data_IF_573207179455
#
_entry.id   IF_573207179455
#
_cell.length_a   1.000
_cell.length_b   1.000
_cell.length_c   1.000
_cell.angle_alpha   90.00
_cell.angle_beta   90.00
_cell.angle_gamma   90.00
#
_symmetry.space_group_name_H-M   'P 1'
#
loop_
_entity.id
_entity.type
_entity.pdbx_description
1 polymer ?
#
# COMPACT_ATOMS: atom_id res chain seq x y z
N UNK A 1 112.77 22.87 -0.35
CA UNK A 1 112.16 24.47 -0.76
C UNK A 1 110.74 23.55 -1.27
N UNK A 2 109.66 24.14 -1.16
CA UNK A 2 108.48 24.13 -1.63
C UNK A 2 107.59 25.34 -1.67
N UNK A 3 107.23 25.68 -3.07
CA UNK A 3 106.84 26.39 -3.60
C UNK A 3 104.92 25.83 -4.13
N UNK A 4 103.81 26.71 -4.04
CA UNK A 4 102.73 25.96 -3.21
C UNK A 4 101.81 25.52 -4.91
N UNK A 5 100.67 25.19 -4.89
CA UNK A 5 99.88 24.88 -5.97
C UNK A 5 98.31 25.25 -5.46
N UNK A 6 97.50 26.49 -6.46
CA UNK A 6 96.07 26.50 -5.74
C UNK A 6 95.36 25.59 -6.29
N UNK A 7 94.05 25.42 -6.32
CA UNK A 7 93.22 24.51 -6.34
C UNK A 7 92.31 25.19 -6.57
N UNK A 8 91.47 25.57 -7.77
CA UNK A 8 90.27 26.30 -8.09
C UNK A 8 89.24 25.54 -7.69
N UNK A 9 87.89 26.04 -7.61
CA UNK A 9 86.92 25.18 -7.28
C UNK A 9 86.13 24.10 -8.23
N UNK A 10 85.71 23.69 -8.44
CA UNK A 10 84.95 22.94 -9.80
C UNK A 10 83.92 23.58 -9.32
N UNK A 11 83.31 23.48 -10.69
CA UNK A 11 81.54 23.62 -10.77
C UNK A 11 80.92 22.13 -10.68
N UNK A 12 80.25 21.95 -9.47
CA UNK A 12 79.35 20.78 -9.57
C UNK A 12 77.90 20.82 -8.73
N UNK A 13 77.39 22.40 -8.17
CA UNK A 13 76.32 22.61 -7.80
C UNK A 13 75.33 23.11 -8.19
N UNK A 14 75.38 23.44 -9.61
CA UNK A 14 74.02 23.63 -10.60
C UNK A 14 73.55 22.11 -11.05
N UNK A 15 73.46 21.07 -11.33
CA UNK A 15 72.84 20.23 -11.34
C UNK A 15 71.91 19.79 -10.67
N UNK A 16 72.21 19.91 -9.45
CA UNK A 16 71.43 19.44 -8.33
C UNK A 16 69.89 19.75 -8.25
N UNK A 17 70.07 21.12 -8.40
CA UNK A 17 68.81 22.15 -7.77
C UNK A 17 67.89 21.84 -8.93
N UNK A 18 67.86 21.82 -10.13
CA UNK A 18 66.94 22.01 -11.25
C UNK A 18 66.02 20.66 -11.24
N UNK A 19 66.74 19.47 -10.17
CA UNK A 19 66.01 17.81 -10.43
C UNK A 19 64.77 18.35 -8.91
N UNK A 20 65.32 18.66 -8.26
CA UNK A 20 64.51 18.74 -6.80
C UNK A 20 63.80 20.02 -7.24
N UNK A 21 63.44 20.68 -8.05
CA UNK A 21 62.73 21.72 -8.54
C UNK A 21 61.33 21.27 -9.47
N UNK A 22 61.61 20.15 -10.17
CA UNK A 22 61.05 19.60 -11.20
C UNK A 22 60.27 18.50 -10.68
N UNK A 23 60.97 17.40 -9.62
CA UNK A 23 60.05 16.29 -8.53
C UNK A 23 59.16 17.37 -7.81
N UNK A 24 59.63 18.62 -7.26
CA UNK A 24 58.40 19.03 -6.50
C UNK A 24 56.94 19.54 -7.08
N UNK A 25 57.20 20.06 -8.47
CA UNK A 25 56.58 20.42 -9.27
C UNK A 25 55.51 19.63 -9.58
N UNK A 26 56.20 18.42 -9.95
CA UNK A 26 55.19 16.76 -10.63
C UNK A 26 54.40 16.26 -9.47
N UNK A 27 55.38 16.56 -8.15
CA UNK A 27 54.34 16.13 -7.10
C UNK A 27 52.91 16.90 -6.47
N UNK A 28 53.29 18.55 -6.97
CA UNK A 28 52.06 19.34 -6.22
C UNK A 28 50.93 18.96 -7.62
N UNK A 29 51.52 18.85 -8.71
CA UNK A 29 50.44 18.42 -9.92
C UNK A 29 49.95 16.98 -9.62
N UNK A 30 50.61 15.90 -9.10
CA UNK A 30 49.86 14.95 -9.31
C UNK A 30 48.95 14.30 -7.75
N UNK A 31 49.43 15.63 -6.58
CA UNK A 31 48.30 15.94 -5.37
C UNK A 31 47.19 16.64 -5.72
N UNK A 32 47.14 17.64 -6.54
CA UNK A 32 46.14 18.35 -6.99
C UNK A 32 45.42 17.56 -7.77
N UNK A 33 45.55 16.97 -8.58
CA UNK A 33 45.21 16.00 -9.31
C UNK A 33 44.48 14.56 -9.15
N UNK A 34 44.87 14.09 -7.88
CA UNK A 34 44.18 13.16 -6.78
C UNK A 34 43.10 13.61 -6.30
N UNK A 35 43.39 14.59 -5.39
CA UNK A 35 42.47 15.37 -4.80
C UNK A 35 41.34 16.03 -5.45
N UNK A 36 41.18 16.50 -7.01
CA UNK A 36 40.16 16.64 -7.72
C UNK A 36 39.45 15.49 -7.95
N UNK A 37 40.06 14.24 -8.54
CA UNK A 37 39.56 12.80 -8.73
C UNK A 37 38.79 12.31 -7.64
N UNK A 38 39.07 12.68 -5.97
CA UNK A 38 38.42 12.13 -4.78
C UNK A 38 37.37 12.96 -4.50
N UNK A 39 37.47 14.07 -4.69
CA UNK A 39 36.55 15.36 -4.98
C UNK A 39 34.92 14.86 -6.00
N UNK A 40 35.51 14.90 -7.19
CA UNK A 40 34.95 14.00 -8.15
C UNK A 40 33.93 12.71 -7.89
N UNK A 41 34.95 12.04 -7.19
CA UNK A 41 34.55 10.67 -6.57
C UNK A 41 33.33 10.67 -5.65
N UNK A 42 33.50 11.97 -4.46
CA UNK A 42 32.65 11.98 -3.23
C UNK A 42 31.35 12.98 -3.98
N UNK A 43 31.43 13.21 -5.19
CA UNK A 43 30.58 14.49 -5.64
C UNK A 43 29.44 13.16 -6.75
N UNK A 44 30.31 12.19 -7.29
CA UNK A 44 29.27 11.51 -7.91
C UNK A 44 28.89 10.32 -7.02
N UNK A 45 29.36 10.14 -5.86
CA UNK A 45 28.84 9.52 -4.87
C UNK A 45 27.19 10.06 -4.49
N UNK A 46 27.66 11.42 -3.96
CA UNK A 46 26.82 12.03 -3.40
C UNK A 46 25.58 12.34 -4.58
N UNK A 47 25.91 12.96 -6.17
CA UNK A 47 25.67 12.42 -7.22
C UNK A 47 24.60 11.67 -7.23
N UNK A 48 24.75 10.43 -7.32
CA UNK A 48 23.95 9.13 -6.83
C UNK A 48 23.33 9.10 -5.97
N UNK A 49 23.45 9.27 -4.87
CA UNK A 49 22.22 9.37 -3.74
C UNK A 49 21.64 9.82 -3.90
N UNK A 50 21.60 11.54 -4.73
CA UNK A 50 20.72 12.28 -4.49
C UNK A 50 19.65 11.88 -6.31
N UNK A 51 20.19 11.55 -7.29
CA UNK A 51 19.71 11.01 -8.36
C UNK A 51 18.77 10.20 -8.11
N UNK A 52 19.27 8.89 -7.14
CA UNK A 52 18.79 7.48 -7.00
C UNK A 52 17.34 7.72 -6.00
N UNK A 53 17.24 8.60 -4.85
CA UNK A 53 16.49 9.14 -4.16
C UNK A 53 15.37 10.25 -4.96
N UNK A 54 15.60 10.94 -6.18
CA UNK A 54 15.26 11.84 -6.89
C UNK A 54 14.49 10.92 -7.97
N UNK A 55 15.16 9.71 -8.46
CA UNK A 55 14.44 8.75 -9.41
C UNK A 55 13.05 8.44 -9.60
N UNK A 56 12.54 7.74 -7.97
CA UNK A 56 11.14 7.23 -7.51
C UNK A 56 10.52 8.44 -7.75
N UNK A 57 10.69 9.76 -7.35
CA UNK A 57 9.83 11.11 -7.19
C UNK A 57 9.81 11.23 -8.53
N UNK A 58 11.02 11.32 -9.64
CA UNK A 58 10.70 11.83 -10.90
C UNK A 58 9.45 10.95 -11.73
N UNK A 59 9.70 9.69 -11.35
CA UNK A 59 9.02 8.78 -11.94
C UNK A 59 7.72 8.96 -11.66
N UNK A 60 7.83 9.24 -10.04
CA UNK A 60 6.18 9.18 -9.17
C UNK A 60 5.49 10.83 -10.29
N UNK A 61 6.11 11.70 -10.52
CA UNK A 61 5.64 13.04 -11.37
C UNK A 61 5.61 12.93 -12.42
N UNK A 62 6.07 12.23 -13.15
CA UNK A 62 5.58 11.76 -14.51
C UNK A 62 4.22 10.66 -14.81
N UNK A 63 4.44 10.02 -13.65
CA UNK A 63 2.88 9.00 -13.81
C UNK A 63 1.46 10.23 -13.63
N UNK A 64 2.16 10.86 -12.59
CA UNK A 64 1.16 11.67 -11.86
C UNK A 64 0.66 12.98 -13.54
N UNK A 65 1.35 13.56 -13.83
CA UNK A 65 1.03 14.49 -14.65
C UNK A 65 1.06 13.83 -16.00
N UNK A 66 1.35 12.43 -16.41
CA UNK A 66 0.47 11.67 -17.92
C UNK A 66 -1.11 11.13 -17.05
N UNK A 67 -1.57 11.22 -15.84
CA UNK A 67 -3.40 10.99 -15.30
C UNK A 67 -3.57 12.24 -15.40
N UNK A 68 -2.67 13.29 -15.08
CA UNK A 68 -3.66 15.17 -15.43
C UNK A 68 -4.01 15.17 -16.72
N UNK A 69 -2.90 14.71 -17.63
CA UNK A 69 -2.71 15.02 -18.56
C UNK A 69 -4.28 14.19 -19.76
N UNK A 70 -4.25 13.04 -19.04
CA UNK A 70 -5.58 12.58 -19.78
C UNK A 70 -6.37 12.75 -19.25
N UNK A 71 -6.98 12.96 -18.14
CA UNK A 71 -8.43 13.57 -17.48
C UNK A 71 -8.24 15.44 -18.37
N UNK A 72 -7.64 16.06 -18.57
CA UNK A 72 -7.72 17.39 -19.33
C UNK A 72 -8.15 16.95 -20.88
N UNK A 73 -7.24 16.16 -20.91
CA UNK A 73 -7.74 15.79 -22.97
C UNK A 73 -9.05 14.93 -22.41
N UNK A 74 -9.82 14.12 -22.05
CA UNK A 74 -10.99 13.66 -22.06
C UNK A 74 -12.05 14.77 -21.04
N UNK A 75 -11.74 15.54 -20.79
CA UNK A 75 -12.72 16.77 -20.10
C UNK A 75 -13.29 16.47 -18.84
N UNK A 76 -12.22 15.28 -18.05
CA UNK A 76 -13.36 14.73 -16.70
C UNK A 76 -13.49 15.70 -15.54
N UNK A 77 -14.53 15.50 -15.14
CA UNK A 77 -14.98 16.28 -14.02
C UNK A 77 -14.28 16.83 -12.94
N UNK A 78 -14.17 18.28 -12.24
CA UNK A 78 -13.11 18.30 -11.34
C UNK A 78 -13.04 17.57 -10.16
N UNK A 79 -14.36 17.36 -9.96
CA UNK A 79 -14.81 16.06 -8.95
C UNK A 79 -13.53 15.30 -8.74
N UNK A 80 -13.94 14.34 -9.92
CA UNK A 80 -12.92 13.32 -10.06
C UNK A 80 -11.01 13.15 -10.46
N UNK A 81 -11.03 14.17 -10.73
CA UNK A 81 -9.65 14.59 -11.43
C UNK A 81 -9.12 15.13 -9.83
N UNK A 82 -9.89 15.72 -8.76
CA UNK A 82 -9.20 16.01 -7.16
C UNK A 82 -8.94 14.43 -6.94
N UNK A 83 -10.21 13.65 -7.12
CA UNK A 83 -10.34 12.46 -6.16
C UNK A 83 -8.80 11.26 -7.20
N UNK A 84 -8.50 11.23 -7.82
CA UNK A 84 -7.56 10.96 -8.85
C UNK A 84 -6.52 10.97 -8.08
N UNK A 85 -6.05 12.98 -8.23
CA UNK A 85 -4.87 12.91 -6.84
C UNK A 85 -4.67 12.65 -5.81
N UNK A 86 -5.83 12.68 -4.91
CA UNK A 86 -6.00 12.48 -3.64
C UNK A 86 -5.42 11.26 -3.32
N UNK A 87 -5.62 10.13 -3.87
CA UNK A 87 -5.22 9.07 -4.46
C UNK A 87 -3.54 8.74 -4.64
N UNK A 88 -3.00 9.43 -5.84
CA UNK A 88 -1.77 9.66 -5.83
C UNK A 88 -0.93 9.94 -4.65
N UNK A 89 -1.19 11.18 -3.88
CA UNK A 89 -0.58 11.83 -3.19
C UNK A 89 -0.80 10.73 -1.78
N UNK A 90 -1.67 10.15 -2.01
CA UNK A 90 -2.07 9.31 -0.21
C UNK A 90 -0.75 7.77 -0.86
N UNK A 91 -1.08 7.34 -2.05
CA UNK A 91 -0.36 6.26 -2.87
C UNK A 91 1.37 6.54 -2.43
N UNK A 92 1.72 7.82 -2.69
CA UNK A 92 3.19 8.23 -2.67
C UNK A 92 3.34 8.21 -0.99
N UNK A 93 2.80 8.87 -0.13
CA UNK A 93 2.71 9.19 1.22
C UNK A 93 3.18 7.66 1.75
N UNK A 94 2.63 6.78 1.78
CA UNK A 94 2.61 5.32 1.71
C UNK A 94 3.71 4.30 1.25
N UNK A 95 4.42 5.29 0.40
CA UNK A 95 5.49 4.17 0.15
C UNK A 95 5.31 3.21 -0.70
N UNK A 96 3.99 2.64 -1.59
CA UNK A 96 3.13 1.98 -2.38
C UNK A 96 3.97 2.17 -3.88
N UNK A 97 4.61 3.48 -3.81
CA UNK A 97 4.69 3.18 -5.34
C UNK A 97 6.58 3.54 -5.15
N UNK A 98 7.34 3.20 -4.23
CA UNK A 98 8.54 3.00 -3.94
C UNK A 98 9.18 2.03 -3.44
N UNK A 99 8.43 1.05 -4.33
CA UNK A 99 8.65 -0.35 -4.32
C UNK A 99 7.51 -1.59 -3.35
N UNK A 100 6.56 -0.86 -3.22
CA UNK A 100 5.60 -1.36 -2.46
C UNK A 100 4.16 -1.89 -3.47
N UNK A 101 4.56 -1.81 -4.56
CA UNK A 101 3.51 -1.99 -5.57
C UNK A 101 3.21 -3.73 -5.46
N UNK A 102 2.26 -3.66 -6.44
CA UNK A 102 2.28 -5.60 -6.43
C UNK A 102 3.02 -6.74 -6.01
N UNK A 103 3.16 -6.97 -4.94
CA UNK A 103 4.14 -8.07 -4.41
C UNK A 103 4.75 -8.72 -5.71
N UNK A 104 3.89 -9.29 -6.94
CA UNK A 104 4.47 -9.85 -7.63
C UNK A 104 5.72 -9.24 -8.57
N UNK A 105 5.07 -7.53 -8.82
CA UNK A 105 5.74 -6.77 -9.39
C UNK A 105 7.19 -6.34 -8.90
N UNK A 106 7.12 -6.48 -7.43
CA UNK A 106 8.62 -5.86 -6.43
C UNK A 106 9.42 -6.81 -6.21
N UNK A 107 8.86 -8.01 -6.24
CA UNK A 107 9.52 -9.55 -5.73
C UNK A 107 9.92 -10.77 -7.26
N UNK A 108 9.19 -10.44 -8.37
CA UNK A 108 9.23 -10.98 -9.39
C UNK A 108 10.64 -11.56 -9.93
N UNK A 109 11.83 -11.57 -9.43
CA UNK A 109 13.00 -12.37 -9.39
C UNK A 109 13.21 -13.19 -8.38
N UNK A 110 12.96 -12.90 -7.15
CA UNK A 110 12.76 -14.41 -6.09
C UNK A 110 11.90 -15.35 -6.60
N UNK A 111 12.71 -16.65 -6.04
CA UNK A 111 12.17 -17.86 -5.84
C UNK A 111 10.51 -17.69 -4.82
N UNK A 112 9.75 -18.19 -5.04
CA UNK A 112 8.37 -18.32 -4.41
C UNK A 112 7.89 -18.54 -3.11
N UNK A 113 9.36 -19.51 -2.56
CA UNK A 113 9.36 -19.43 -0.96
C UNK A 113 9.85 -18.14 -0.36
N UNK A 114 11.10 -17.79 -0.92
CA UNK A 114 11.21 -16.07 -0.45
C UNK A 114 10.12 -15.61 -0.46
N UNK A 115 9.32 -15.11 -1.57
CA UNK A 115 8.32 -14.50 -1.65
C UNK A 115 7.52 -14.20 -0.71
N UNK A 116 7.14 -15.65 -0.63
CA UNK A 116 5.98 -16.09 0.41
C UNK A 116 6.58 -15.72 2.14
N UNK A 117 7.75 -15.38 2.19
CA UNK A 117 8.53 -15.37 3.35
C UNK A 117 8.35 -13.78 3.58
N UNK A 118 8.97 -13.22 2.40
CA UNK A 118 8.91 -11.85 2.15
C UNK A 118 7.95 -11.03 2.37
N UNK A 119 6.43 -11.43 1.93
CA UNK A 119 5.40 -11.25 1.84
C UNK A 119 4.51 -11.82 3.11
N UNK A 120 4.88 -12.43 3.29
CA UNK A 120 4.38 -13.13 5.28
C UNK A 120 5.31 -11.58 6.14
N UNK A 121 6.46 -11.31 5.68
CA UNK A 121 7.00 -10.43 7.29
C UNK A 121 6.66 -9.04 6.84
N UNK A 122 6.12 -8.89 5.35
CA UNK A 122 5.72 -7.48 5.44
C UNK A 122 4.43 -7.32 6.09
N UNK A 123 3.55 -8.34 5.70
CA UNK A 123 1.88 -7.90 5.93
C UNK A 123 1.48 -8.77 7.61
N UNK A 124 2.29 -9.42 8.27
CA UNK A 124 2.77 -10.31 9.40
C UNK A 124 1.65 -9.41 10.28
N UNK A 125 1.99 -8.07 10.79
CA UNK A 125 1.26 -7.19 11.90
C UNK A 125 0.27 -7.33 11.53
N UNK A 126 -0.43 -6.95 10.51
CA UNK A 126 -1.38 -6.74 9.67
C UNK A 126 -2.90 -7.93 9.59
N UNK A 127 -2.06 -8.85 9.06
CA UNK A 127 -3.14 -9.98 9.22
C UNK A 127 -2.88 -11.37 10.15
N UNK A 128 -1.76 -10.94 11.22
CA UNK A 128 -2.03 -11.55 12.60
C UNK A 128 -3.55 -11.00 13.54
N UNK A 129 -3.89 -9.33 12.87
CA UNK A 129 -4.40 -8.75 13.81
C UNK A 129 -6.02 -9.16 12.85
N UNK A 130 -6.11 -10.02 11.77
CA UNK A 130 -7.46 -10.06 11.64
C UNK A 130 -7.88 -11.40 12.43
N UNK A 131 -9.25 -11.29 12.83
CA UNK A 131 -9.74 -12.33 13.20
C UNK A 131 -9.84 -13.88 12.62
N UNK A 132 -10.10 -13.99 11.73
CA UNK A 132 -10.41 -15.23 10.92
C UNK A 132 -8.69 -16.04 10.88
N UNK A 133 -8.12 -15.32 10.76
CA UNK A 133 -6.30 -15.42 10.55
C UNK A 133 -5.45 -16.23 11.89
N UNK A 134 -6.61 -15.49 13.08
CA UNK A 134 -6.59 -15.96 14.82
C UNK A 134 -6.57 -17.86 14.87
N UNK A 135 -8.09 -17.98 14.06
CA UNK A 135 -8.55 -19.28 14.66
C UNK A 135 -8.27 -20.03 13.61
N UNK A 136 -7.56 -19.86 12.39
CA UNK A 136 -7.19 -20.66 11.54
C UNK A 136 -5.45 -21.36 11.75
N UNK A 137 -5.15 -22.17 11.20
CA UNK A 137 -3.68 -22.69 10.79
C UNK A 137 -2.68 -21.46 9.96
N UNK A 138 -1.80 -21.45 10.28
CA UNK A 138 -0.76 -20.40 10.11
C UNK A 138 -0.12 -20.81 8.31
N UNK A 139 -0.89 -21.68 8.16
CA UNK A 139 -0.82 -22.36 6.50
C UNK A 139 -1.49 -21.85 5.62
N UNK A 140 -2.68 -21.82 6.40
CA UNK A 140 -3.59 -21.11 5.35
C UNK A 140 -3.31 -19.55 4.96
N UNK A 141 -2.97 -18.70 6.02
CA UNK A 141 -2.27 -17.56 5.68
C UNK A 141 -0.96 -17.70 4.63
N UNK A 142 -0.30 -18.32 4.95
CA UNK A 142 0.68 -18.67 3.73
C UNK A 142 0.85 -18.56 2.56
N UNK A 143 -0.88 -19.53 2.21
CA UNK A 143 -1.36 -19.98 0.94
C UNK A 143 -1.90 -18.79 -0.07
N UNK A 144 -2.95 -17.93 1.35
CA UNK A 144 -3.06 -16.32 0.91
C UNK A 144 -2.48 -15.40 0.41
N UNK A 145 -1.69 -15.15 1.34
CA UNK A 145 -0.58 -13.70 1.35
C UNK A 145 -0.09 -13.95 -0.23
N UNK A 146 0.03 -14.32 -0.81
CA UNK A 146 0.84 -14.30 -2.02
C UNK A 146 -0.14 -13.93 -3.17
N UNK A 147 -1.22 -14.39 -3.09
CA UNK A 147 -2.86 -14.49 -4.16
C UNK A 147 -3.62 -12.78 -3.77
N UNK A 148 -2.75 -12.41 -2.20
CA UNK A 148 -3.62 -10.71 -2.22
C UNK A 148 -3.48 -9.82 -2.84
N UNK A 149 -4.51 -9.08 -3.32
CA UNK A 149 -3.90 -7.43 -4.01
C UNK A 149 -4.61 -6.72 -2.73
N UNK A 150 -3.68 -5.44 -3.10
CA UNK A 150 -3.49 -4.47 -2.04
C UNK A 150 -4.38 -3.32 -3.23
N UNK A 151 -5.70 -2.93 -2.07
CA UNK A 151 -6.36 -1.49 -3.09
C UNK A 151 -5.94 -0.22 -1.99
N UNK A 152 -5.89 0.77 -2.68
CA UNK A 152 -6.32 1.89 -1.71
C UNK A 152 -7.77 2.67 -1.56
N UNK A 153 -8.51 2.96 -0.98
CA UNK A 153 -9.63 3.83 -1.56
C UNK A 153 -9.41 5.14 -0.52
N UNK A 154 -10.14 6.01 -1.09
CA UNK A 154 -10.10 7.47 -0.55
C UNK A 154 -11.35 7.46 0.05
N UNK A 155 -11.81 8.58 0.90
CA UNK A 155 -12.70 9.07 1.45
C UNK A 155 -13.80 9.40 0.94
N UNK A 156 -15.25 8.48 0.93
CA UNK A 156 -16.27 8.47 0.46
C UNK A 156 -16.11 7.48 -1.04
N UNK A 157 -15.07 6.66 -0.86
CA UNK A 157 -15.21 5.15 -2.18
C UNK A 157 -16.10 4.21 -1.48
N UNK A 158 -16.98 3.74 -2.62
CA UNK A 158 -17.79 2.70 -2.07
C UNK A 158 -16.80 1.79 -2.79
N UNK A 159 -16.43 0.71 -1.73
CA UNK A 159 -15.82 -0.67 -2.20
C UNK A 159 -16.51 -1.33 -2.92
N UNK A 160 -17.91 -1.89 -2.75
CA UNK A 160 -18.98 -2.97 -2.95
C UNK A 160 -20.52 -2.04 -3.01
N UNK A 161 -21.11 -2.42 -4.40
CA UNK A 161 -22.48 -2.33 -4.19
C UNK A 161 -23.67 -3.33 -4.16
N UNK A 162 -24.62 -3.26 -3.18
CA UNK A 162 -25.19 -4.63 -3.06
C UNK A 162 -25.70 -4.74 -4.36
N UNK A 163 -26.14 -6.38 -4.34
CA UNK A 163 -26.34 -6.77 -5.56
C UNK A 163 -25.04 -6.70 -6.82
N UNK A 164 -24.22 -6.15 -6.49
CA UNK A 164 -23.10 -6.61 -7.73
C UNK A 164 -22.43 -7.86 -7.03
N UNK A 165 -22.04 -8.71 -8.20
CA UNK A 165 -21.53 -10.07 -8.38
C UNK A 165 -20.09 -9.86 -7.56
N UNK A 166 -20.31 -10.82 -6.20
CA UNK A 166 -19.16 -11.12 -5.16
C UNK A 166 -18.40 -11.97 -5.79
N UNK A 167 -17.16 -11.31 -6.57
CA UNK A 167 -15.81 -11.87 -7.19
C UNK A 167 -15.00 -11.84 -6.26
N UNK A 168 -14.77 -10.94 -4.90
CA UNK A 168 -13.61 -10.89 -3.99
C UNK A 168 -14.28 -10.90 -2.78
N UNK A 169 -13.47 -11.26 -1.45
CA UNK A 169 -13.25 -10.80 -0.49
C UNK A 169 -12.07 -9.53 -0.19
N UNK A 170 -12.65 -8.64 1.33
CA UNK A 170 -11.81 -7.68 1.28
C UNK A 170 -11.31 -7.90 2.94
N UNK A 171 -10.27 -7.39 3.04
CA UNK A 171 -9.55 -7.56 4.34
C UNK A 171 -9.05 -6.17 4.70
N UNK A 172 -9.44 -5.59 5.80
CA UNK A 172 -9.17 -4.18 6.24
C UNK A 172 -7.53 -4.23 7.03
N UNK A 173 -6.83 -3.52 6.00
CA UNK A 173 -5.67 -3.36 6.39
C UNK A 173 -5.16 -2.45 7.34
N UNK A 174 -5.86 -0.96 6.78
CA UNK A 174 -5.67 0.46 7.68
C UNK A 174 -7.11 0.68 7.39
N UNK A 175 -7.90 1.74 8.00
CA UNK A 175 -8.87 2.72 7.57
C UNK A 175 -9.98 2.58 8.36
N UNK A 176 -10.59 2.73 7.89
CA UNK A 176 -12.44 2.65 8.66
C UNK A 176 -13.21 2.71 7.13
N UNK A 177 -14.39 1.28 7.61
CA UNK A 177 -15.49 1.29 6.68
C UNK A 177 -16.76 0.96 7.07
N UNK A 178 -17.96 1.33 6.59
CA UNK A 178 -19.00 1.93 6.86
C UNK A 178 -20.11 0.90 6.26
N UNK A 179 -20.53 -0.11 6.82
CA UNK A 179 -21.75 -0.68 5.82
C UNK A 179 -22.94 0.32 6.30
N UNK A 180 -23.76 0.38 4.73
CA UNK A 180 -25.00 0.96 4.65
C UNK A 180 -25.28 0.31 3.97
N UNK A 181 -27.24 0.79 4.00
CA UNK A 181 -28.26 0.43 3.93
C UNK A 181 -28.65 1.13 2.42
N UNK A 182 -29.39 0.18 1.72
CA UNK A 182 -30.31 0.94 0.81
C UNK A 182 -30.89 2.58 0.81
N UNK A 183 -31.13 2.62 1.88
CA UNK A 183 -31.90 4.07 2.29
C UNK A 183 -30.57 4.85 2.78
N UNK A 184 -29.18 4.87 2.52
CA UNK A 184 -27.69 5.19 3.23
C UNK A 184 -27.70 5.39 4.53
N UNK A 185 -28.37 4.87 5.07
CA UNK A 185 -28.01 4.38 6.57
C UNK A 185 -27.03 3.55 7.34
N UNK A 186 -25.94 4.16 8.21
CA UNK A 186 -24.90 2.53 8.36
C UNK A 186 -25.89 1.92 9.38
N UNK A 187 -25.02 0.61 9.05
CA UNK A 187 -25.58 -0.53 9.57
C UNK A 187 -24.10 -0.65 10.23
N UNK A 188 -22.87 -0.75 10.15
CA UNK A 188 -22.26 -0.74 11.41
C UNK A 188 -20.93 -0.42 10.84
N UNK A 189 -19.99 -0.12 11.56
CA UNK A 189 -18.30 0.15 11.14
C UNK A 189 -17.31 -0.92 11.45
N UNK A 190 -16.74 -0.93 10.43
CA UNK A 190 -15.89 -2.10 10.22
C UNK A 190 -14.48 -1.04 10.05
N UNK A 191 -12.81 -2.08 11.20
CA UNK A 191 -11.87 -0.80 11.26
C UNK A 191 -10.81 -2.23 10.59
N UNK A 192 -9.20 -1.77 11.16
CA UNK A 192 -8.03 -2.58 10.27
C UNK A 192 -8.33 -3.44 11.68
N UNK A 193 -7.94 -4.83 10.64
CA UNK A 193 -8.29 -6.44 11.43
C UNK A 193 -9.66 -7.02 10.78
N UNK A 194 -10.68 -6.33 10.67
CA UNK A 194 -12.17 -7.02 10.25
C UNK A 194 -11.76 -6.92 8.96
N UNK A 195 -12.82 -7.99 9.00
CA UNK A 195 -12.69 -8.46 7.13
C UNK A 195 -14.75 -8.46 6.51
N UNK A 196 -14.33 -8.44 5.35
CA UNK A 196 -15.93 -8.45 4.86
C UNK A 196 -15.88 -9.37 3.40
N UNK A 197 -17.33 -9.75 3.06
CA UNK A 197 -17.59 -9.73 1.53
C UNK A 197 -17.84 -11.56 1.46
N UNK A 198 -17.35 -11.92 2.55
CA UNK A 198 -17.31 -14.15 2.66
C UNK A 198 -18.54 -14.14 2.53
N UNK A 199 -20.02 -13.51 2.78
CA UNK A 199 -21.31 -13.87 2.10
C UNK A 199 -21.85 -14.23 0.88
N UNK A 200 -21.07 -13.20 0.53
CA UNK A 200 -21.51 -13.17 -1.37
C UNK A 200 -20.24 -14.50 -2.11
N UNK A 201 -19.03 -14.37 -1.91
CA UNK A 201 -18.13 -15.09 -2.16
C UNK A 201 -18.67 -17.02 -1.34
N UNK A 202 -19.36 -16.79 -0.60
CA UNK A 202 -19.77 -18.20 -0.01
C UNK A 202 -21.22 -18.38 -0.60
N UNK A 203 -21.57 -17.75 -1.36
CA UNK A 203 -22.98 -17.93 -1.72
C UNK A 203 -24.22 -17.90 -0.34
N UNK A 204 -24.26 -17.42 1.06
CA UNK A 204 -24.96 -17.71 1.92
C UNK A 204 -26.15 -17.16 1.64
N UNK A 205 -26.45 -16.84 0.96
CA UNK A 205 -27.52 -15.88 0.93
C UNK A 205 -28.46 -16.86 -0.63
N UNK A 206 -27.73 -17.94 -0.85
CA UNK A 206 -28.28 -18.05 -2.20
C UNK A 206 -27.90 -17.34 -3.49
N UNK A 207 -27.49 -16.78 -3.50
CA UNK A 207 -26.80 -15.92 -4.97
C UNK A 207 -24.98 -15.25 -4.48
N UNK A 208 -24.75 -14.98 -5.64
CA UNK A 208 -23.43 -14.62 -5.46
C UNK A 208 -23.18 -13.49 -5.42
N UNK A 209 -24.06 -12.74 -4.46
CA UNK A 209 -24.31 -10.91 -4.89
C UNK A 209 -23.78 -10.40 -3.70
N UNK A 210 -23.61 -9.28 -3.53
CA UNK A 210 -23.21 -8.06 -2.09
C UNK A 210 -24.37 -7.88 -1.06
N UNK A 211 -24.31 -8.28 -0.32
CA UNK A 211 -25.67 -7.98 0.92
C UNK A 211 -25.68 -6.66 0.76
N UNK A 212 -24.95 -5.83 1.03
CA UNK A 212 -25.03 -4.48 1.49
C UNK A 212 -24.15 -3.39 1.00
N UNK A 213 -24.11 -2.25 0.80
CA UNK A 213 -23.17 -1.17 0.38
C UNK A 213 -21.66 -0.66 1.13
N UNK A 214 -21.08 -0.64 1.06
CA UNK A 214 -19.49 -0.96 1.57
C UNK A 214 -18.94 0.64 1.26
N UNK A 215 -18.31 1.40 2.34
CA UNK A 215 -18.03 2.99 1.94
C UNK A 215 -17.02 2.76 2.49
N UNK A 216 -15.53 3.54 1.74
CA UNK A 216 -14.59 4.54 3.07
C UNK A 216 -15.43 5.37 3.51
N UNK A 217 -14.47 5.25 5.05
CA UNK A 217 -15.11 6.77 6.20
C UNK A 217 -13.69 7.89 5.41
N UNK A 218 -12.79 7.09 5.30
CA UNK A 218 -11.20 7.97 5.41
C UNK A 218 -10.52 7.35 4.20
N UNK A 219 -8.83 7.38 4.23
CA UNK A 219 -8.03 6.57 3.33
C UNK A 219 -7.90 5.31 3.84
N UNK A 220 -8.07 4.27 3.45
CA UNK A 220 -8.39 3.11 3.25
C UNK A 220 -7.19 2.22 2.88
N UNK A 221 -6.92 1.31 3.55
CA UNK A 221 -5.83 0.21 3.08
C UNK A 221 -6.57 -1.25 2.15
N UNK A 222 -7.24 -1.93 1.90
CA UNK A 222 -7.33 -3.27 1.88
C UNK A 222 -6.95 -4.83 1.27
N UNK A 223 -6.93 -5.77 1.38
CA UNK A 223 -6.29 -6.61 0.50
C UNK A 223 -7.45 -7.74 0.44
N UNK A 224 -7.39 -7.58 -1.04
CA UNK A 224 -8.63 -8.14 -1.71
C UNK A 224 -8.10 -9.45 -2.44
N UNK A 225 -9.18 -10.35 -2.04
CA UNK A 225 -9.06 -12.07 -2.52
C UNK A 225 -9.74 -12.44 -3.13
N UNK A 226 -9.78 -13.50 -4.31
CA UNK A 226 -10.26 -13.32 -5.36
C UNK A 226 -11.18 -14.76 -4.36
N UNK A 227 -12.77 -15.35 -5.12
CA UNK A 227 -13.40 -15.99 -4.89
C UNK A 227 -12.56 -17.17 -5.32
N UNK A 228 -12.19 -17.54 -6.17
CA UNK A 228 -11.59 -18.88 -6.64
C UNK A 228 -10.21 -19.23 -5.71
N UNK A 229 -9.33 -18.15 -5.26
CA UNK A 229 -8.32 -18.16 -4.45
C UNK A 229 -9.06 -18.56 -2.68
N UNK A 230 -9.91 -18.30 -2.48
CA UNK A 230 -10.71 -18.37 -1.10
C UNK A 230 -11.26 -19.90 -1.22
N UNK A 231 -11.55 -20.18 -2.22
CA UNK A 231 -12.69 -21.56 -2.10
C UNK A 231 -11.62 -22.91 -2.92
N UNK A 232 -10.28 -22.16 -3.18
CA UNK A 232 -9.17 -23.55 -3.55
C UNK A 232 -8.42 -23.66 -1.91
N UNK A 233 -8.27 -22.59 -1.25
CA UNK A 233 -7.76 -22.46 0.21
C UNK A 233 -8.76 -23.14 1.15
N UNK A 234 -9.96 -23.28 1.06
CA UNK A 234 -10.69 -23.82 2.09
C UNK A 234 -10.76 -25.54 1.65
N UNK A 235 -10.44 -26.23 0.38
CA UNK A 235 -10.27 -27.21 0.59
C UNK A 235 -9.31 -27.93 1.01
N UNK A 236 -8.18 -27.02 1.70
CA UNK A 236 -6.87 -27.79 2.21
C UNK A 236 -7.35 -27.75 3.29
N UNK A 237 -8.22 -26.82 4.36
CA UNK A 237 -8.23 -25.82 5.56
C UNK A 237 -9.70 -25.72 5.75
N UNK A 238 -9.91 -26.53 5.85
CA UNK A 238 -11.70 -26.90 6.58
C UNK A 238 -12.38 -25.83 7.83
N UNK A 239 -11.29 -26.10 8.73
CA UNK A 239 -11.24 -25.40 9.92
C UNK A 239 -11.59 -23.40 9.46
N UNK A 240 -11.30 -23.18 8.11
CA UNK A 240 -11.28 -21.76 7.67
C UNK A 240 -12.58 -21.57 7.61
N UNK A 241 -13.07 -22.79 6.60
CA UNK A 241 -14.78 -22.64 5.81
C UNK A 241 -15.72 -22.53 6.73
N UNK A 242 -15.60 -23.10 7.97
CA UNK A 242 -16.29 -23.51 9.17
C UNK A 242 -17.09 -22.11 9.94
N UNK A 243 -15.38 -21.55 10.06
CA UNK A 243 -14.80 -20.18 10.49
C UNK A 243 -16.22 -19.13 9.79
N UNK A 244 -15.56 -18.87 8.47
CA UNK A 244 -16.26 -18.28 7.81
C UNK A 244 -17.49 -18.63 7.16
N UNK A 245 -18.12 -19.43 7.26
CA UNK A 245 -19.50 -20.09 7.18
C UNK A 245 -20.52 -19.12 8.52
N UNK A 246 -19.66 -19.79 9.40
CA UNK A 246 -20.68 -18.93 10.82
C UNK A 246 -20.46 -17.73 11.03
N UNK A 247 -18.96 -16.83 10.87
CA UNK A 247 -19.49 -15.56 11.28
C UNK A 247 -20.66 -15.26 9.86
N UNK A 248 -20.15 -15.68 8.49
CA UNK A 248 -21.24 -14.79 7.36
C UNK A 248 -22.62 -14.81 7.95
N UNK A 249 -22.69 -16.42 8.48
CA UNK A 249 -24.14 -16.60 8.17
C UNK A 249 -25.06 -15.64 10.02
N UNK A 250 -24.24 -15.43 10.31
CA UNK A 250 -24.64 -14.52 11.87
C UNK A 250 -24.52 -12.89 11.29
N UNK A 251 -23.93 -12.64 10.88
CA UNK A 251 -23.98 -11.50 9.76
C UNK A 251 -25.30 -11.09 8.88
N UNK A 252 -25.31 -12.23 8.23
CA UNK A 252 -26.50 -12.21 7.29
C UNK A 252 -27.95 -12.39 8.26
N UNK A 253 -28.04 -12.75 9.27
CA UNK A 253 -28.94 -13.10 10.05
C UNK A 253 -29.10 -11.92 10.90
N UNK A 254 -27.75 -10.61 11.16
CA UNK A 254 -28.49 -9.55 11.67
C UNK A 254 -28.53 -8.71 10.57
N UNK A 255 -27.86 -8.14 9.78
CA UNK A 255 -28.60 -7.71 8.43
C UNK A 255 -30.37 -7.99 8.54
N UNK A 256 -30.63 -9.08 8.40
CA UNK A 256 -31.90 -9.48 8.37
C UNK A 256 -33.19 -8.73 8.92
N UNK A 257 -32.66 -9.23 10.04
CA UNK A 257 -33.07 -8.16 11.70
C UNK A 257 -33.70 -6.56 11.55
N UNK A 258 -31.73 -5.98 11.24
CA UNK A 258 -31.95 -5.05 11.44
C UNK A 258 -33.08 -4.57 9.65
N UNK A 259 -32.79 -5.19 8.77
CA UNK A 259 -34.04 -4.82 7.31
C UNK A 259 -35.64 -4.95 7.89
N UNK A 260 -35.54 -5.79 8.39
CA UNK A 260 -36.89 -6.22 9.41
C UNK A 260 -37.78 -5.64 10.79
N UNK A 261 -36.77 -5.04 11.56
CA UNK A 261 -37.26 -4.06 12.22
C UNK A 261 -37.49 -2.92 11.90
N UNK A 262 -37.05 -2.16 10.76
CA UNK A 262 -37.37 -1.11 10.02
C UNK A 262 -38.34 -1.00 9.34
N UNK A 263 -39.08 -2.08 8.78
CA UNK A 263 -40.27 -2.86 7.97
C UNK A 263 -41.18 -2.75 9.07
N UNK A 264 -41.35 -2.64 10.44
CA UNK A 264 -42.60 -2.64 11.32
C UNK A 264 -43.13 -1.37 11.18
N UNK A 265 -44.47 -1.74 10.54
CA UNK A 265 -45.21 -0.33 10.21
C UNK A 265 -45.17 0.34 11.92
N UNK A 266 -45.27 1.72 12.12
CA UNK A 266 -45.49 2.23 13.09
C UNK A 266 -47.48 2.10 12.98
N UNK A 267 -47.75 1.55 14.07
CA UNK A 267 -48.78 1.78 14.29
C UNK A 267 -49.53 3.51 15.40
N UNK A 268 -50.05 4.09 14.37
CA UNK A 268 -50.63 5.37 15.09
C UNK A 268 -51.64 4.97 16.12
N UNK A 269 -51.11 5.52 17.23
CA UNK A 269 -52.15 4.87 18.19
C UNK A 269 -52.79 6.29 18.43
N UNK A 270 -53.29 7.38 17.66
CA UNK A 270 -53.70 8.42 17.98
C UNK A 270 -55.50 8.28 18.48
N UNK A 271 -55.87 7.03 17.79
CA UNK A 271 -57.64 7.25 17.69
C UNK A 271 -58.40 6.49 19.46
N UNK A 272 -57.25 6.23 19.93
CA UNK A 272 -58.29 5.91 21.13
C UNK A 272 -58.79 6.83 22.41
N UNK A 273 -58.32 7.84 22.28
CA UNK A 273 -58.88 9.24 23.03
C UNK A 273 -60.52 9.85 22.96
N UNK A 274 -60.73 9.85 21.81
CA UNK A 274 -61.67 10.23 21.17
C UNK A 274 -62.90 9.80 21.97
N UNK A 275 -63.62 8.55 22.14
CA UNK A 275 -64.46 7.79 22.40
C UNK A 275 -64.72 7.83 24.08
N UNK A 276 -63.80 8.14 24.70
CA UNK A 276 -64.23 8.26 26.31
C UNK A 276 -64.69 9.64 26.80
N UNK A 277 -64.91 10.69 25.90
CA UNK A 277 -64.93 11.76 26.03
C UNK A 277 -66.97 12.20 25.58
N UNK A 278 -67.73 11.14 24.76
CA UNK A 278 -69.06 10.90 24.39
C UNK A 278 -69.47 10.37 25.89
N UNK A 279 -69.47 10.24 26.50
CA UNK A 279 -70.80 9.30 27.39
C UNK A 279 -70.66 9.60 29.03
N UNK A 280 -70.51 11.26 28.93
CA UNK A 280 -70.74 11.88 30.39
C UNK A 280 -71.55 13.41 29.83
#
# INVERSE_FOLDING_TARGET
>A
MGMPNRVKPRKGCALFLRTKQLKGRLTLLVHGRLKRDRSEAIWRQVGNVITNRNASRLEFERLLDGAKLYMRHHKVPKGMQRRVQRWYDYSWSRGRMQGGGDIHSALGILPDKLKTELAIHVNLKTLKKVSIFKECQPEFLHDLVLKMKAYIFTPGDLVCRKGEVAREMFIIADGILQVINDKGQVLTHMRAGDFFGEIGILNLDGFNRRTADVRSVGYSELFSLSREDVLSAMKDYPEAEDILQTMGRRRLLEARLQNAAEKAPYQDNSEKNENRQRKK
#
